data_IF_534959488064
#
_entry.id   IF_534959488064
#
_cell.length_a   1.000
_cell.length_b   1.000
_cell.length_c   1.000
_cell.angle_alpha   90.00
_cell.angle_beta   90.00
_cell.angle_gamma   90.00
#
_symmetry.space_group_name_H-M   'P 1'
#
loop_
_entity.id
_entity.type
_entity.pdbx_description
1 polymer ?
#
# COMPACT_ATOMS: atom_id res chain seq x y z
N UNK A 1 18.99 12.81 15.55
CA UNK A 1 18.45 13.12 14.27
C UNK A 1 18.75 12.53 13.35
N UNK A 2 18.09 11.41 13.24
CA UNK A 2 18.39 10.62 11.62
C UNK A 2 18.59 11.42 10.13
N UNK A 3 20.02 11.81 9.52
CA UNK A 3 20.18 11.99 8.49
C UNK A 3 19.32 12.37 7.19
N UNK A 4 18.73 13.56 6.44
CA UNK A 4 18.13 13.11 5.81
C UNK A 4 18.36 12.73 4.45
N UNK A 5 18.34 11.94 3.66
CA UNK A 5 18.63 11.95 2.34
C UNK A 5 17.60 12.33 1.48
N UNK A 6 17.58 13.25 1.03
CA UNK A 6 16.82 14.12 0.16
C UNK A 6 16.55 13.36 -1.19
N UNK A 7 17.52 12.77 -1.96
CA UNK A 7 17.22 11.55 -3.08
C UNK A 7 16.33 10.55 -3.22
N UNK A 8 17.05 10.10 -1.68
CA UNK A 8 16.97 8.58 -1.26
C UNK A 8 15.10 8.34 -1.21
N UNK A 9 14.75 9.47 -0.20
CA UNK A 9 13.52 9.76 0.58
C UNK A 9 12.38 10.08 0.02
N UNK A 10 12.85 10.55 -1.17
CA UNK A 10 11.49 11.40 -2.09
C UNK A 10 10.98 9.87 -2.85
N UNK A 11 11.91 9.17 -3.45
CA UNK A 11 11.94 8.13 -4.20
C UNK A 11 11.11 7.12 -3.64
N UNK A 12 11.31 6.82 -1.98
CA UNK A 12 10.62 5.64 -1.33
C UNK A 12 9.37 6.23 -1.31
N UNK A 13 9.03 7.26 -1.17
CA UNK A 13 7.36 8.50 -0.82
C UNK A 13 6.80 8.32 -2.28
N UNK A 14 7.21 8.79 -3.31
CA UNK A 14 7.07 8.03 -4.85
C UNK A 14 6.68 6.19 -5.34
N UNK A 15 7.21 5.70 -4.57
CA UNK A 15 6.85 4.32 -4.75
C UNK A 15 6.00 4.08 -3.56
N UNK A 16 6.10 4.48 -2.62
CA UNK A 16 4.74 4.15 -1.37
C UNK A 16 3.55 4.82 -2.33
N UNK A 17 3.70 5.61 -2.89
CA UNK A 17 1.90 6.03 -3.78
C UNK A 17 1.60 5.34 -4.95
N UNK A 18 2.85 5.17 -5.50
CA UNK A 18 2.91 4.03 -6.63
C UNK A 18 2.05 2.67 -6.29
N UNK A 19 2.41 2.05 -5.55
CA UNK A 19 2.39 0.97 -4.50
C UNK A 19 0.77 0.89 -4.28
N UNK A 20 0.54 1.81 -3.51
CA UNK A 20 -1.36 2.14 -2.67
C UNK A 20 -1.70 2.59 -4.41
N UNK A 21 -1.76 3.01 -4.82
CA UNK A 21 -2.83 3.42 -6.16
C UNK A 21 -2.71 2.13 -7.02
N UNK A 22 -1.71 1.68 -7.48
CA UNK A 22 -1.56 0.19 -8.61
C UNK A 22 -2.42 -0.47 -7.44
N UNK A 23 -2.28 -1.02 -6.08
CA UNK A 23 -3.01 -2.05 -5.69
C UNK A 23 -4.75 -1.40 -5.45
N UNK A 24 -5.05 -0.37 -5.00
CA UNK A 24 -6.52 0.47 -4.76
C UNK A 24 -6.89 0.28 -6.75
N UNK A 25 -6.26 0.37 -8.27
CA UNK A 25 -6.98 0.23 -8.81
C UNK A 25 -7.14 -1.21 -9.51
N UNK A 26 -6.24 -1.90 -8.97
CA UNK A 26 -6.66 -3.45 -8.91
C UNK A 26 -7.73 -3.76 -8.28
N UNK A 27 -8.12 -3.73 -7.07
CA UNK A 27 -8.95 -4.04 -6.48
C UNK A 27 -10.58 -3.05 -6.99
N UNK A 28 -10.52 -1.78 -7.17
CA UNK A 28 -11.65 -1.53 -8.34
C UNK A 28 -11.72 -2.09 -9.30
N UNK A 29 -10.78 -2.42 -10.21
CA UNK A 29 -11.09 -3.06 -11.55
C UNK A 29 -11.83 -4.59 -11.34
N UNK A 30 -11.31 -5.09 -10.32
CA UNK A 30 -11.92 -6.39 -9.64
C UNK A 30 -13.48 -6.22 -9.51
N UNK A 31 -13.58 -4.67 -8.58
CA UNK A 31 -15.55 -4.36 -8.05
C UNK A 31 -16.02 -4.70 -9.58
N UNK A 32 -15.48 -3.90 -10.30
CA UNK A 32 -16.51 -3.60 -11.79
C UNK A 32 -16.16 -4.59 -12.81
N UNK A 33 -15.41 -5.90 -12.16
CA UNK A 33 -15.80 -7.43 -13.07
C UNK A 33 -16.54 -8.61 -12.18
N UNK A 34 -16.30 -8.12 -11.50
CA UNK A 34 -17.25 -9.12 -10.14
C UNK A 34 -18.16 -8.20 -9.09
N UNK A 35 -18.73 -7.95 -9.57
CA UNK A 35 -19.98 -6.93 -9.05
C UNK A 35 -20.81 -7.77 -7.77
N UNK A 36 -20.64 -7.54 -6.71
CA UNK A 36 -21.15 -8.16 -5.49
C UNK A 36 -21.07 -9.95 -5.20
N UNK A 37 -19.95 -10.20 -6.01
CA UNK A 37 -19.45 -11.25 -6.46
C UNK A 37 -18.66 -11.90 -5.20
N UNK A 38 -18.64 -13.26 -4.83
CA UNK A 38 -17.55 -13.74 -3.83
C UNK A 38 -16.21 -13.58 -4.46
N UNK A 39 -15.99 -14.24 -5.39
CA UNK A 39 -14.45 -14.06 -6.52
C UNK A 39 -14.15 -12.37 -6.58
N UNK A 40 -14.83 -11.62 -6.44
CA UNK A 40 -14.31 -9.83 -6.46
C UNK A 40 -14.19 -9.65 -4.84
N UNK A 41 -14.57 -9.85 -3.81
CA UNK A 41 -14.13 -10.10 -2.65
C UNK A 41 -12.69 -10.90 -2.58
N UNK A 42 -12.65 -12.20 -2.79
CA UNK A 42 -10.98 -12.88 -2.56
C UNK A 42 -9.99 -12.01 -3.09
N UNK A 43 -10.20 -11.53 -4.65
CA UNK A 43 -8.98 -10.89 -5.32
C UNK A 43 -8.89 -9.68 -4.85
N UNK A 44 -10.00 -8.87 -4.28
CA UNK A 44 -9.79 -7.71 -3.28
C UNK A 44 -8.52 -7.65 -2.50
N UNK A 45 -8.99 -8.98 -1.82
CA UNK A 45 -7.88 -9.35 -0.37
C UNK A 45 -7.14 -9.76 -0.91
N UNK A 46 -6.53 -10.49 -1.55
CA UNK A 46 -5.66 -10.69 -2.36
C UNK A 46 -4.73 -9.54 -3.07
N UNK A 47 -5.32 -8.10 -3.71
CA UNK A 47 -4.42 -6.95 -4.00
C UNK A 47 -3.97 -6.30 -2.65
N UNK A 48 -4.65 -6.19 -1.58
CA UNK A 48 -4.55 -5.65 -0.36
C UNK A 48 -3.41 -6.39 0.27
N UNK A 49 -2.91 -8.00 0.18
CA UNK A 49 -2.25 -8.70 0.83
C UNK A 49 -0.84 -8.46 -0.11
N UNK A 50 -0.86 -8.06 -1.16
CA UNK A 50 0.45 -7.58 -1.52
C UNK A 50 0.59 -6.47 -1.75
N UNK A 51 -0.46 -5.64 -1.55
CA UNK A 51 0.04 -4.17 -1.18
C UNK A 51 1.00 -4.06 -0.12
N UNK A 52 -0.24 -4.22 1.15
CA UNK A 52 0.91 -4.36 2.45
C UNK A 52 2.11 -5.46 2.54
N UNK A 53 2.64 -6.72 1.15
CA UNK A 53 3.61 -7.01 1.07
C UNK A 53 5.04 -6.18 0.04
N UNK A 54 4.28 -5.56 -0.61
CA UNK A 54 5.30 -4.48 -1.53
C UNK A 54 5.69 -3.07 -0.39
N UNK A 55 4.71 -2.64 0.18
CA UNK A 55 4.94 -1.66 1.05
C UNK A 55 6.02 -2.32 2.20
N UNK A 56 5.84 -3.49 2.69
CA UNK A 56 7.11 -4.02 3.95
C UNK A 56 8.55 -4.37 3.29
N UNK A 57 8.26 -4.83 1.84
CA UNK A 57 9.28 -4.41 0.72
C UNK A 57 10.52 -3.69 0.59
N UNK A 58 9.09 -2.60 0.20
CA UNK A 58 9.69 -1.31 -0.08
C UNK A 58 10.82 -0.38 1.65
N UNK A 59 10.01 -0.78 2.82
CA UNK A 59 10.47 -0.47 3.98
C UNK A 59 12.09 -1.06 3.78
N UNK A 60 12.09 -2.20 3.74
CA UNK A 60 13.58 -3.52 4.10
C UNK A 60 14.20 -2.61 2.59
N UNK A 61 14.28 -2.41 1.59
CA UNK A 61 14.97 -2.37 0.71
C UNK A 61 15.29 -0.50 0.82
N UNK A 62 14.91 -0.02 1.26
CA UNK A 62 15.22 1.55 1.60
C UNK A 62 15.54 1.81 2.83
N UNK A 63 15.52 0.47 3.48
CA UNK A 63 16.30 0.96 4.88
C UNK A 63 15.92 1.90 5.92
N UNK A 64 14.30 1.81 5.59
CA UNK A 64 14.00 2.92 6.52
C UNK A 64 13.89 2.72 8.13
N UNK A 65 14.37 3.99 8.33
CA UNK A 65 15.15 3.69 10.02
C UNK A 65 14.61 4.02 11.05
N UNK A 66 12.98 5.31 10.78
CA UNK A 66 12.01 5.14 11.72
C UNK A 66 10.98 5.71 11.19
N UNK A 67 9.64 5.62 11.50
CA UNK A 67 8.20 6.16 11.28
C UNK A 67 8.25 7.69 11.24
N UNK A 68 9.22 8.39 11.68
CA UNK A 68 9.35 9.85 11.90
C UNK A 68 10.50 10.42 10.71
N UNK A 69 10.33 9.58 10.08
CA UNK A 69 11.04 10.11 8.04
C UNK A 69 9.97 10.60 7.39
N UNK A 70 10.43 11.29 6.50
CA UNK A 70 9.44 11.73 5.48
C UNK A 70 9.19 9.84 4.31
N UNK A 71 9.76 8.71 4.30
CA UNK A 71 9.63 7.92 3.70
C UNK A 71 8.99 7.18 4.80
N UNK A 72 9.29 7.17 5.67
CA UNK A 72 8.48 6.11 6.49
C UNK A 72 7.33 6.49 6.63
N UNK A 73 6.44 7.51 6.99
CA UNK A 73 5.78 8.15 7.03
C UNK A 73 4.54 8.10 5.92
N UNK A 74 5.20 8.34 4.61
CA UNK A 74 4.59 7.89 3.37
C UNK A 74 4.21 5.95 3.71
N UNK A 75 4.95 5.73 3.59
CA UNK A 75 5.10 3.73 3.74
C UNK A 75 3.75 3.78 4.78
N UNK A 76 3.80 4.79 5.95
CA UNK A 76 2.73 4.54 7.06
C UNK A 76 1.13 4.32 6.59
N UNK A 77 1.22 6.01 6.44
CA UNK A 77 -0.12 6.35 5.57
C UNK A 77 -0.48 5.12 4.38
N UNK A 78 0.03 4.84 3.35
CA UNK A 78 0.08 3.80 2.60
C UNK A 78 -0.90 2.29 3.23
N UNK A 79 0.17 2.54 4.26
CA UNK A 79 -0.15 1.01 4.64
C UNK A 79 -1.62 1.39 5.56
N UNK A 80 -2.10 2.22 6.21
CA UNK A 80 -2.93 2.38 6.90
C UNK A 80 -4.29 2.63 5.92
N UNK A 81 -4.26 2.78 4.49
CA UNK A 81 -5.08 3.64 3.49
C UNK A 81 -5.70 1.95 3.20
N UNK A 82 -4.27 1.38 2.66
CA UNK A 82 -4.51 -0.27 2.21
C UNK A 82 -5.21 -1.56 3.51
N UNK A 83 -5.19 -1.23 4.54
CA UNK A 83 -5.40 -1.29 5.74
C UNK A 83 -7.17 -1.57 5.71
N UNK A 84 -7.33 0.15 5.83
CA UNK A 84 -8.74 0.62 6.00
C UNK A 84 -9.43 0.32 4.70
N UNK A 85 -9.31 0.14 3.27
CA UNK A 85 -9.73 -0.08 2.08
C UNK A 85 -9.54 -2.04 2.23
N UNK A 86 -8.99 -2.88 2.84
CA UNK A 86 -9.27 -3.99 3.04
C UNK A 86 -10.80 -4.50 3.24
N UNK A 87 -11.09 -3.40 4.72
CA UNK A 87 -12.94 -3.76 5.29
C UNK A 87 -13.71 -3.93 4.23
N UNK A 88 -14.32 -3.50 3.39
CA UNK A 88 -15.41 -3.75 2.51
C UNK A 88 -15.16 -5.09 2.09
N UNK A 89 -14.24 -5.90 2.04
CA UNK A 89 -14.27 -7.31 1.28
C UNK A 89 -14.18 -8.10 2.31
N UNK A 90 -14.04 -7.86 3.31
CA UNK A 90 -14.14 -8.53 4.73
C UNK A 90 -15.60 -8.13 5.34
N UNK A 91 -16.08 -7.01 5.63
CA UNK A 91 -17.60 -7.21 5.78
C UNK A 91 -18.85 -7.52 4.97
N UNK A 92 -18.63 -7.69 3.61
CA UNK A 92 -19.54 -7.44 2.83
C UNK A 92 -20.30 -6.32 2.09
#
# INVERSE_FOLDING_TARGET
MSEFDNRTDWIAVVAALVIWTGQFMAKWAASVIFPDAAPGRVIGLLFSLAGLAALAWLWRVRKVRSLWTTAGLAIAIAALATVFDTLPPLFG
#
